data_IF_894517831202
#
_entry.id   IF_894517831202
#
_cell.length_a   1.000
_cell.length_b   1.000
_cell.length_c   1.000
_cell.angle_alpha   90.00
_cell.angle_beta   90.00
_cell.angle_gamma   90.00
#
_symmetry.space_group_name_H-M   'P 1'
#
loop_
_entity.id
_entity.type
_entity.pdbx_description
1 polymer ?
#
# COMPACT_ATOMS: atom_id res chain seq x y z
N UNK A 1 -6.25 -25.46 4.16
CA UNK A 1 -4.34 -25.56 4.27
C UNK A 1 -3.97 -24.33 4.01
N UNK A 2 -3.44 -23.48 4.93
CA UNK A 2 -2.21 -22.59 4.52
C UNK A 2 -1.08 -23.05 4.16
N UNK A 3 -0.57 -22.64 2.65
CA UNK A 3 0.52 -22.42 2.11
C UNK A 3 1.30 -21.48 2.78
N UNK A 4 2.60 -21.70 3.51
CA UNK A 4 3.31 -20.96 3.74
C UNK A 4 4.17 -20.56 2.28
N UNK A 5 4.27 -18.82 2.48
CA UNK A 5 4.61 -18.55 1.45
C UNK A 5 6.27 -17.99 2.22
N UNK A 6 7.27 -19.25 1.98
CA UNK A 6 8.50 -18.38 2.51
C UNK A 6 8.80 -17.85 1.70
N UNK A 7 9.35 -16.52 2.25
CA UNK A 7 10.27 -15.62 1.52
C UNK A 7 11.39 -15.77 1.56
N UNK A 8 12.47 -15.81 0.76
CA UNK A 8 13.96 -16.03 0.94
C UNK A 8 14.44 -14.95 1.67
N UNK A 9 14.92 -15.44 2.63
CA UNK A 9 15.87 -15.07 3.85
C UNK A 9 17.14 -14.15 3.39
N UNK A 10 16.78 -12.95 2.09
CA UNK A 10 18.43 -12.06 1.95
C UNK A 10 18.76 -11.55 3.00
N UNK A 11 19.15 -11.55 4.60
CA UNK A 11 19.68 -10.79 5.44
C UNK A 11 20.37 -11.80 6.10
N UNK A 12 21.22 -12.68 5.87
CA UNK A 12 22.42 -13.30 6.71
C UNK A 12 23.52 -14.22 5.79
N UNK A 13 24.46 -13.09 5.22
CA UNK A 13 25.64 -13.67 4.79
C UNK A 13 26.36 -12.48 4.01
N UNK A 14 26.89 -12.09 4.31
CA UNK A 14 28.08 -10.77 3.09
C UNK A 14 28.79 -10.08 3.91
N UNK A 15 29.85 -9.97 4.91
CA UNK A 15 31.05 -9.34 5.56
C UNK A 15 31.61 -8.61 4.42
N UNK A 16 30.68 -7.36 3.57
CA UNK A 16 31.25 -6.26 3.03
C UNK A 16 31.08 -4.57 3.57
N UNK A 17 31.97 -4.31 4.42
CA UNK A 17 32.16 -3.01 5.01
C UNK A 17 32.22 -2.14 3.73
N UNK A 18 31.64 -1.93 2.69
CA UNK A 18 31.23 -0.95 2.24
C UNK A 18 30.14 -0.04 2.36
N UNK A 19 30.26 1.25 2.95
CA UNK A 19 29.64 2.38 2.88
C UNK A 19 28.28 2.36 2.75
N UNK A 20 27.72 2.21 3.76
CA UNK A 20 25.97 2.08 4.18
C UNK A 20 25.72 3.35 3.34
N UNK A 21 25.15 2.75 1.88
CA UNK A 21 24.34 4.45 1.15
C UNK A 21 23.11 4.84 2.41
N UNK A 22 22.92 5.81 2.33
CA UNK A 22 22.37 6.63 2.95
C UNK A 22 20.79 6.46 2.18
N UNK A 23 20.08 6.29 2.86
CA UNK A 23 18.53 5.60 1.98
C UNK A 23 17.96 7.13 2.34
N UNK A 24 17.46 7.64 0.89
CA UNK A 24 16.81 8.78 0.68
C UNK A 24 15.24 8.37 0.87
N UNK A 25 14.68 9.71 1.06
CA UNK A 25 13.10 9.98 1.32
C UNK A 25 12.09 8.80 0.09
N UNK A 26 12.89 8.71 -0.98
CA UNK A 26 12.05 8.00 -2.21
C UNK A 26 12.71 6.45 -1.83
N UNK A 27 13.85 6.08 -1.12
CA UNK A 27 13.97 4.30 -0.96
C UNK A 27 12.73 3.59 0.61
N UNK A 28 12.44 5.08 1.48
CA UNK A 28 11.37 5.03 2.16
C UNK A 28 10.01 4.82 1.78
N UNK A 29 9.98 5.55 0.92
CA UNK A 29 8.68 5.64 -0.02
C UNK A 29 8.44 4.43 -0.81
N UNK A 30 9.37 3.55 -1.13
CA UNK A 30 9.78 2.94 -2.24
C UNK A 30 9.12 1.47 -0.94
N UNK A 31 9.95 1.55 0.59
CA UNK A 31 9.49 0.43 1.40
C UNK A 31 7.96 0.87 1.97
N UNK A 32 7.42 1.65 2.00
CA UNK A 32 5.88 1.47 2.06
C UNK A 32 5.15 1.16 1.11
N UNK A 33 5.28 1.68 -0.29
CA UNK A 33 4.51 1.28 -1.47
C UNK A 33 4.56 -0.64 -1.56
N UNK A 34 5.88 -1.61 -1.15
CA UNK A 34 6.18 -2.42 -0.76
C UNK A 34 5.51 -2.90 0.02
N UNK A 35 5.24 -2.49 1.33
CA UNK A 35 4.64 -3.07 2.69
C UNK A 35 2.94 -3.16 1.87
N UNK A 36 2.26 -1.87 1.37
CA UNK A 36 1.49 -1.84 0.71
C UNK A 36 0.74 -3.17 0.32
N UNK A 37 1.83 -3.73 -0.34
CA UNK A 37 1.32 -4.90 -1.44
C UNK A 37 0.64 -5.95 -0.55
N UNK A 38 1.14 -5.78 0.61
CA UNK A 38 1.09 -7.00 1.61
C UNK A 38 -0.37 -7.40 2.28
N UNK A 39 -1.36 -6.14 1.45
CA UNK A 39 -2.79 -5.87 1.99
C UNK A 39 -3.55 -6.79 0.54
N UNK A 40 -2.54 -7.09 -0.69
CA UNK A 40 -3.62 -7.24 -1.63
C UNK A 40 -4.51 -8.53 -1.46
N UNK A 41 -5.90 -7.97 -2.29
CA UNK A 41 -6.88 -9.05 -1.36
C UNK A 41 -7.48 -9.09 -0.45
N UNK A 42 -7.03 -8.45 0.52
CA UNK A 42 -7.51 -8.61 1.86
C UNK A 42 -8.56 -7.09 2.44
N UNK A 43 -7.64 -6.05 1.55
CA UNK A 43 -8.30 -4.81 1.84
C UNK A 43 -9.24 -4.66 1.64
N UNK A 44 -10.01 -4.84 0.26
CA UNK A 44 -11.50 -4.43 -0.25
C UNK A 44 -12.49 -4.44 0.39
N UNK A 45 -13.19 -2.98 0.76
CA UNK A 45 -12.99 -2.24 -0.07
C UNK A 45 -11.95 -1.05 0.54
N UNK A 46 -11.28 -0.90 1.40
CA UNK A 46 -10.28 0.50 1.90
C UNK A 46 -9.20 -0.12 0.46
N UNK A 47 -8.42 0.66 0.38
CA UNK A 47 -7.38 0.88 -0.53
C UNK A 47 -5.78 0.41 0.13
N UNK A 48 -4.88 -0.22 -0.21
CA UNK A 48 -3.58 -0.24 0.12
C UNK A 48 -2.72 0.24 0.59
N UNK A 49 -2.53 0.37 1.68
CA UNK A 49 -1.91 1.72 2.15
C UNK A 49 -0.67 0.90 2.92
N UNK A 50 0.31 1.54 2.77
CA UNK A 50 1.43 1.11 3.38
C UNK A 50 2.55 2.54 4.43
N UNK A 51 3.03 2.46 5.42
CA UNK A 51 3.62 3.01 6.49
C UNK A 51 4.99 2.73 6.75
N UNK A 52 6.00 4.11 6.89
CA UNK A 52 7.29 3.87 7.37
C UNK A 52 7.66 4.90 8.36
N UNK A 53 7.76 4.59 9.26
CA UNK A 53 8.79 5.77 10.41
C UNK A 53 10.30 5.69 10.70
N UNK A 54 10.65 6.30 10.37
CA UNK A 54 12.10 7.06 10.18
C UNK A 54 12.71 7.85 11.30
N UNK A 55 13.50 7.15 11.55
CA UNK A 55 14.23 8.34 12.77
C UNK A 55 16.02 8.03 12.80
N UNK A 56 16.81 9.50 12.13
CA UNK A 56 18.00 9.54 12.30
C UNK A 56 18.79 8.83 11.14
N UNK A 57 18.07 8.57 10.19
CA UNK A 57 18.01 7.81 8.75
C UNK A 57 17.54 5.98 9.20
N UNK A 58 17.12 5.37 10.57
CA UNK A 58 17.27 4.25 10.55
C UNK A 58 15.21 4.28 10.63
N UNK A 59 14.92 3.37 9.62
CA UNK A 59 13.53 2.13 9.78
C UNK A 59 13.25 2.10 11.77
N UNK A 60 12.52 2.79 12.11
CA UNK A 60 12.02 2.22 13.64
C UNK A 60 10.48 1.95 13.62
N UNK A 61 9.59 1.58 13.00
CA UNK A 61 8.39 1.38 12.62
C UNK A 61 8.05 0.78 11.25
N UNK A 62 7.50 -0.21 10.66
CA UNK A 62 6.84 -0.34 9.54
C UNK A 62 5.01 -0.87 9.98
N UNK A 63 4.48 -0.66 8.78
CA UNK A 63 2.90 -1.45 8.69
C UNK A 63 2.29 -0.91 7.34
N UNK A 64 1.70 -2.18 7.33
CA UNK A 64 0.74 -1.70 6.14
C UNK A 64 -0.85 -1.94 6.84
N UNK A 65 -2.00 -1.91 5.90
CA UNK A 65 -3.34 -1.76 6.04
C UNK A 65 -3.74 -3.15 5.51
N UNK A 66 -3.63 -4.42 6.67
CA UNK A 66 -3.91 -5.89 6.22
C UNK A 66 -5.11 -6.59 5.81
N UNK A 67 -6.28 -5.80 6.55
CA UNK A 67 -7.36 -6.19 5.72
C UNK A 67 -8.68 -5.46 6.30
N UNK A 68 -9.78 -5.46 5.75
CA UNK A 68 -10.78 -4.24 6.00
C UNK A 68 -10.98 -4.38 7.05
N UNK A 69 -11.65 -3.15 7.97
CA UNK A 69 -11.71 -3.48 9.14
C UNK A 69 -11.27 -3.35 10.28
N UNK A 70 -9.72 -3.87 9.89
CA UNK A 70 -8.42 -3.78 11.27
C UNK A 70 -7.57 -2.51 11.04
N UNK A 71 -6.76 -2.30 11.42
CA UNK A 71 -6.22 -1.25 12.03
C UNK A 71 -5.39 -0.66 10.51
N UNK A 72 -5.05 0.50 10.22
CA UNK A 72 -4.45 1.43 9.05
C UNK A 72 -2.67 1.57 9.47
N UNK A 73 -2.48 1.23 7.98
CA UNK A 73 -1.16 1.54 7.87
C UNK A 73 -0.32 1.79 9.26
N UNK A 74 -0.59 3.19 9.34
CA UNK A 74 -0.19 4.58 9.75
C UNK A 74 -0.11 3.71 11.82
N UNK A 75 -0.78 3.23 12.18
CA UNK A 75 -1.12 2.61 13.38
C UNK A 75 -0.57 1.48 13.23
N UNK A 76 -0.60 0.41 12.76
CA UNK A 76 0.31 -0.33 12.47
C UNK A 76 1.91 0.13 12.48
N UNK A 77 2.18 0.71 11.80
CA UNK A 77 3.64 0.95 11.83
C UNK A 77 3.98 1.70 13.60
N UNK A 78 2.74 2.71 14.28
CA UNK A 78 3.41 3.02 15.57
C UNK A 78 3.24 1.74 16.47
N UNK A 79 2.45 0.97 15.95
CA UNK A 79 2.37 -0.87 16.93
C UNK A 79 3.63 -1.35 16.84
N UNK A 80 4.41 -1.62 15.44
CA UNK A 80 5.63 -1.96 15.53
C UNK A 80 7.29 -1.17 16.02
N UNK A 81 7.01 0.05 16.60
CA UNK A 81 7.73 0.91 17.15
C UNK A 81 8.91 0.24 17.79
N UNK A 82 9.89 0.47 17.89
CA UNK A 82 11.28 -0.74 18.19
C UNK A 82 11.50 0.94 19.10
N UNK A 83 11.32 1.99 18.97
CA UNK A 83 11.96 2.91 20.31
C UNK A 83 10.90 4.10 19.92
N UNK A 84 11.25 5.52 21.08
CA UNK A 84 9.98 6.50 20.52
C UNK A 84 10.28 7.21 19.45
N UNK A 85 8.48 7.08 18.30
CA UNK A 85 8.80 7.83 17.04
C UNK A 85 9.02 9.52 17.16
N UNK A 86 8.91 10.65 18.38
CA UNK A 86 9.05 11.92 18.79
C UNK A 86 10.50 12.41 18.28
N UNK A 87 10.01 13.36 17.05
CA UNK A 87 10.78 13.82 16.43
C UNK A 87 11.47 12.90 14.86
N UNK A 88 10.75 11.92 14.80
CA UNK A 88 10.56 11.01 13.73
C UNK A 88 10.07 11.51 12.30
N UNK A 89 9.95 11.35 11.42
CA UNK A 89 9.97 11.27 9.85
C UNK A 89 8.69 10.24 9.37
N UNK A 90 7.88 10.18 9.46
CA UNK A 90 6.50 9.29 8.57
C UNK A 90 6.72 9.69 7.33
N UNK A 91 6.69 8.11 6.42
CA UNK A 91 6.31 7.99 5.18
C UNK A 91 4.72 7.32 4.68
N UNK A 92 4.22 7.95 4.37
CA UNK A 92 2.56 6.96 3.89
C UNK A 92 2.37 7.46 2.51
N UNK A 93 1.93 5.70 2.04
CA UNK A 93 1.58 6.42 0.13
C UNK A 93 -0.14 6.79 0.45
N UNK A 94 -0.91 7.07 0.94
CA UNK A 94 -1.96 7.82 1.46
C UNK A 94 -2.36 8.57 2.69
N UNK A 95 -2.87 9.86 2.27
CA UNK A 95 -3.27 10.63 2.88
C UNK A 95 -3.82 10.34 4.17
N UNK A 96 -3.10 10.48 5.38
CA UNK A 96 -3.95 9.92 6.78
C UNK A 96 -5.21 10.26 6.53
N UNK A 97 -6.33 9.56 7.43
CA UNK A 97 -7.31 9.55 7.61
C UNK A 97 -7.72 10.20 8.90
N UNK A 98 -8.61 11.15 8.90
CA UNK A 98 -8.76 12.38 9.91
C UNK A 98 -10.37 12.39 10.75
N UNK A 99 -10.97 11.33 10.38
CA UNK A 99 -12.52 11.12 10.41
C UNK A 99 -12.59 9.55 11.56
N UNK A 100 -13.38 9.56 12.51
CA UNK A 100 -13.74 8.51 13.21
C UNK A 100 -14.81 7.75 12.28
N UNK A 101 -14.17 6.59 12.37
CA UNK A 101 -14.66 5.39 11.45
C UNK A 101 -15.33 4.34 12.30
N UNK A 102 -14.81 2.94 11.85
CA UNK A 102 -14.48 1.95 12.55
C UNK A 102 -12.76 1.59 13.71
N UNK A 103 -12.25 2.71 13.48
CA UNK A 103 -10.94 2.97 14.19
C UNK A 103 -10.77 4.52 14.33
N UNK A 104 -10.45 4.76 15.38
CA UNK A 104 -9.79 6.44 15.78
C UNK A 104 -9.04 7.05 14.41
N UNK A 105 -9.04 8.24 13.85
CA UNK A 105 -8.37 9.13 12.83
C UNK A 105 -6.46 8.88 13.30
N UNK A 106 -6.03 8.70 12.02
CA UNK A 106 -4.67 8.42 11.97
C UNK A 106 -3.92 9.78 12.28
N UNK A 107 -4.51 10.55 12.21
CA UNK A 107 -3.57 12.06 12.49
C UNK A 107 -3.50 11.99 13.83
N UNK A 108 -4.53 11.49 14.33
CA UNK A 108 -4.75 11.92 15.96
C UNK A 108 -3.45 11.03 16.88
N UNK A 109 -3.23 9.54 16.10
CA UNK A 109 -2.50 8.49 16.65
C UNK A 109 -0.44 8.94 16.11
N UNK A 110 -0.53 10.15 14.65
CA UNK A 110 0.39 10.67 14.45
C UNK A 110 1.00 11.83 15.43
N UNK A 111 -0.06 12.64 16.21
CA UNK A 111 0.38 14.02 16.73
C UNK A 111 0.51 13.15 18.00
N UNK A 112 -0.08 12.17 18.71
CA UNK A 112 0.47 11.54 20.22
C UNK A 112 1.52 11.12 20.26
N UNK A 113 2.42 10.39 19.00
CA UNK A 113 3.55 10.17 18.98
C UNK A 113 4.63 11.18 18.25
N UNK A 114 4.09 12.49 18.04
CA UNK A 114 5.02 13.48 18.54
C UNK A 114 5.99 13.56 17.23
N UNK A 115 5.10 12.93 15.98
CA UNK A 115 6.57 12.78 14.53
C UNK A 115 6.31 14.05 14.42
N UNK A 116 7.49 15.04 13.90
CA UNK A 116 7.67 16.00 13.07
C UNK A 116 7.13 15.90 11.97
N UNK A 117 7.65 15.02 10.97
CA UNK A 117 7.27 15.18 9.60
C UNK A 117 6.25 14.65 9.08
N UNK A 118 5.69 14.01 8.17
CA UNK A 118 4.76 13.48 7.37
C UNK A 118 4.65 13.38 5.82
N UNK A 119 5.37 12.37 5.48
CA UNK A 119 5.76 12.44 3.52
C UNK A 119 4.74 11.44 3.09
N UNK A 120 3.50 12.14 2.48
CA UNK A 120 2.24 11.76 1.82
C UNK A 120 2.28 11.42 0.09
N UNK A 121 1.91 10.23 0.18
CA UNK A 121 2.37 9.70 -1.21
C UNK A 121 1.24 10.56 -2.12
N UNK A 122 0.22 9.85 -2.11
CA UNK A 122 -1.14 10.25 -3.00
C UNK A 122 -2.19 10.78 -1.80
N UNK A 123 -2.65 11.92 -2.63
CA UNK A 123 -3.79 12.68 -1.89
C UNK A 123 -4.68 11.77 -1.88
N UNK A 124 -5.88 11.66 -0.79
CA UNK A 124 -6.92 10.69 -0.60
C UNK A 124 -8.12 11.31 -1.53
N UNK A 125 -8.99 10.97 -2.41
CA UNK A 125 -9.61 11.22 -3.18
C UNK A 125 -11.30 11.54 -2.47
N UNK A 126 -11.44 11.07 -1.33
CA UNK A 126 -12.58 10.94 -1.16
C UNK A 126 -12.91 12.49 -0.37
N UNK A 127 -14.12 13.20 -0.34
CA UNK A 127 -14.16 14.51 0.55
C UNK A 127 -14.34 14.68 1.32
N UNK A 128 -14.42 13.92 2.31
CA UNK A 128 -14.76 13.60 3.62
C UNK A 128 -13.10 13.30 4.48
N UNK A 129 -11.72 13.43 3.41
CA UNK A 129 -10.83 13.21 4.06
C UNK A 129 -9.95 14.25 2.74
N UNK A 130 -9.75 14.57 1.53
CA UNK A 130 -9.16 15.12 0.70
C UNK A 130 -8.49 16.53 1.35
N UNK A 131 -7.14 16.79 1.82
CA UNK A 131 -6.27 17.51 2.17
C UNK A 131 -6.75 18.11 3.50
N UNK A 132 -7.66 17.00 4.30
CA UNK A 132 -8.20 17.69 5.84
C UNK A 132 -7.31 17.01 6.58
N UNK A 133 -6.71 15.84 6.54
CA UNK A 133 -5.78 15.29 7.02
C UNK A 133 -4.18 16.08 7.26
N UNK A 134 -3.85 16.32 6.01
CA UNK A 134 -2.49 17.11 6.04
C UNK A 134 -2.83 18.36 6.38
N UNK A 135 -4.07 18.91 6.84
CA UNK A 135 -4.14 20.55 6.80
C UNK A 135 -4.54 20.39 8.47
N UNK A 136 -4.85 19.44 9.09
CA UNK A 136 -4.70 18.96 11.06
C UNK A 136 -3.61 18.68 11.20
N UNK A 137 -2.67 18.29 10.39
CA UNK A 137 -1.30 17.58 11.03
C UNK A 137 -0.42 19.69 10.96
N UNK A 138 -0.66 20.17 9.74
CA UNK A 138 -0.14 21.23 9.57
C UNK A 138 0.05 22.20 10.45
N UNK A 139 -1.86 22.30 10.93
CA UNK A 139 -2.18 22.93 12.16
C UNK A 139 -1.88 22.72 13.38
N UNK A 140 -1.10 21.55 13.64
CA UNK A 140 -0.76 21.17 14.71
C UNK A 140 0.83 21.39 15.17
N UNK A 141 1.51 22.00 13.79
CA UNK A 141 2.83 21.92 13.58
C UNK A 141 3.87 21.10 13.16
N UNK A 142 3.40 19.89 12.70
CA UNK A 142 3.69 19.12 11.05
C UNK A 142 4.86 19.19 10.46
N UNK A 143 5.23 19.38 9.77
CA UNK A 143 5.57 19.46 8.84
C UNK A 143 5.50 18.32 7.89
N UNK A 144 4.62 18.62 6.67
CA UNK A 144 4.06 17.91 6.04
C UNK A 144 4.19 17.83 4.21
N UNK A 145 4.43 17.20 3.72
CA UNK A 145 4.97 17.18 2.10
C UNK A 145 3.63 16.26 1.44
N UNK A 146 3.65 16.60 0.40
CA UNK A 146 2.42 15.72 -0.82
C UNK A 146 2.55 15.58 -1.43
N UNK A 147 1.87 14.55 -2.20
CA UNK A 147 2.32 14.36 -3.46
C UNK A 147 3.58 14.28 -4.37
N UNK A 148 4.66 13.30 -2.71
CA UNK A 148 5.53 12.35 -3.35
C UNK A 148 5.83 11.01 -3.40
N UNK A 149 6.10 11.47 -5.05
CA UNK A 149 5.92 9.43 -5.60
C UNK A 149 4.55 9.60 -5.67
N UNK A 150 3.78 10.51 -6.15
CA UNK A 150 2.54 10.66 -6.39
C UNK A 150 2.03 9.02 -7.35
N UNK A 151 2.75 9.31 -8.69
CA UNK A 151 2.15 8.07 -9.60
C UNK A 151 2.24 6.60 -9.12
N UNK A 152 3.52 6.51 -8.97
CA UNK A 152 3.65 5.03 -8.11
C UNK A 152 2.68 4.65 -6.78
N UNK A 153 2.66 5.88 -5.76
CA UNK A 153 1.38 5.40 -4.73
C UNK A 153 0.17 5.25 -5.71
N UNK A 154 -0.40 6.27 -6.33
CA UNK A 154 -1.62 5.98 -7.17
C UNK A 154 -1.79 4.69 -7.50
N UNK A 155 -1.04 4.29 -8.19
CA UNK A 155 -0.74 2.65 -9.30
C UNK A 155 -1.39 1.70 -8.04
N UNK A 156 -1.20 1.90 -6.82
CA UNK A 156 -1.58 0.99 -5.82
C UNK A 156 -2.96 0.64 -6.12
N UNK A 157 -3.91 1.61 -6.50
CA UNK A 157 -4.89 2.20 -5.57
C UNK A 157 -6.30 1.98 -6.90
N UNK A 158 -5.98 1.45 -8.28
CA UNK A 158 -6.33 2.37 -9.34
C UNK A 158 -8.29 2.06 -9.54
N UNK A 159 -8.34 0.85 -8.93
CA UNK A 159 -9.84 0.89 -8.78
C UNK A 159 -10.42 1.27 -7.39
N UNK A 160 -9.77 1.93 -6.54
CA UNK A 160 -10.53 2.73 -5.68
C UNK A 160 -10.68 4.04 -6.27
N UNK A 161 -9.14 4.96 -6.30
CA UNK A 161 -9.07 5.77 -7.16
C UNK A 161 -10.35 6.33 -8.08
N UNK A 162 -11.02 5.27 -8.50
CA UNK A 162 -12.04 5.20 -10.12
C UNK A 162 -13.04 5.46 -9.08
N UNK A 163 -13.46 4.23 -8.25
CA UNK A 163 -14.68 4.16 -7.66
C UNK A 163 -15.09 5.16 -7.06
N UNK A 164 -14.51 5.99 -6.16
CA UNK A 164 -14.25 7.20 -5.25
C UNK A 164 -14.74 8.50 -6.42
N UNK A 165 -13.87 8.58 -7.12
CA UNK A 165 -14.03 9.54 -8.40
C UNK A 165 -15.05 9.47 -8.85
N UNK A 166 -15.74 8.25 -9.11
CA UNK A 166 -16.35 8.16 -10.49
C UNK A 166 -17.88 7.53 -10.44
N UNK A 167 -17.60 7.04 -9.38
CA UNK A 167 -19.01 5.93 -8.59
C UNK A 167 -19.58 4.77 -9.51
N UNK A 168 -18.75 4.97 -10.45
CA UNK A 168 -18.87 3.39 -11.37
C UNK A 168 -18.41 2.28 -10.95
N UNK A 169 -18.44 0.91 -11.42
CA UNK A 169 -17.40 -0.02 -11.60
C UNK A 169 -16.31 0.08 -12.04
N UNK A 170 -14.82 -0.29 -11.82
CA UNK A 170 -13.90 -0.38 -11.96
C UNK A 170 -14.37 -2.09 -13.09
N UNK A 171 -14.37 -1.77 -14.51
CA UNK A 171 -14.39 -3.36 -15.39
C UNK A 171 -12.98 -3.77 -15.72
N UNK A 172 -12.87 -4.74 -15.48
CA UNK A 172 -11.23 -5.29 -16.11
C UNK A 172 -11.57 -6.62 -16.61
N UNK A 173 -12.27 -6.88 -18.24
CA UNK A 173 -12.01 -7.87 -18.93
C UNK A 173 -10.76 -8.74 -18.77
N UNK A 174 -11.00 -10.47 -18.31
CA UNK A 174 -9.41 -10.98 -18.66
C UNK A 174 -10.15 -11.92 -19.91
N UNK A 175 -9.33 -12.63 -20.63
CA UNK A 175 -9.86 -13.60 -21.64
C UNK A 175 -8.45 -14.34 -22.04
N UNK A 176 -9.18 -15.37 -22.87
CA UNK A 176 -7.51 -16.29 -23.13
C UNK A 176 -7.75 -16.39 -24.73
N UNK A 177 -6.63 -16.25 -25.56
CA UNK A 177 -7.00 -16.36 -26.99
C UNK A 177 -5.92 -16.92 -27.31
N UNK A 178 -5.98 -17.48 -28.67
CA UNK A 178 -5.03 -18.13 -29.70
C UNK A 178 -4.27 -16.85 -30.17
N UNK A 179 -3.22 -16.76 -31.10
CA UNK A 179 -2.27 -15.75 -32.03
C UNK A 179 -3.01 -15.10 -32.76
N UNK A 180 -4.60 -16.17 -33.13
CA UNK A 180 -5.27 -15.50 -34.48
C UNK A 180 -6.60 -15.10 -33.70
N UNK A 181 -6.49 -14.91 -32.39
CA UNK A 181 -7.94 -14.58 -31.86
C UNK A 181 -9.08 -15.17 -31.56
N UNK A 182 -8.69 -16.63 -31.39
CA UNK A 182 -9.59 -17.72 -31.15
C UNK A 182 -9.75 -18.23 -29.70
N UNK A 183 -10.94 -18.16 -29.32
CA UNK A 183 -11.08 -18.61 -27.75
C UNK A 183 -11.69 -19.93 -27.71
N UNK A 184 -11.66 -20.68 -28.56
CA UNK A 184 -12.31 -22.27 -28.53
C UNK A 184 -11.78 -22.67 -29.82
N UNK A 185 -11.73 -24.21 -30.12
CA UNK A 185 -12.04 -24.34 -31.36
C UNK A 185 -12.70 -24.51 -31.67
N UNK A 186 -13.33 -25.05 -32.97
CA UNK A 186 -14.40 -25.51 -33.66
C UNK A 186 -15.77 -26.32 -32.68
N UNK A 187 -15.19 -27.19 -31.94
CA UNK A 187 -15.69 -28.32 -30.85
C UNK A 187 -16.13 -27.65 -29.93
N UNK A 188 -15.84 -26.27 -29.38
CA UNK A 188 -16.25 -25.70 -28.39
C UNK A 188 -14.95 -26.15 -27.04
N UNK A 189 -13.58 -26.87 -27.64
CA UNK A 189 -13.18 -26.92 -26.69
C UNK A 189 -11.83 -26.25 -26.51
N UNK A 190 -11.48 -26.08 -25.41
CA UNK A 190 -10.87 -24.18 -24.61
C UNK A 190 -9.77 -24.58 -24.18
N UNK A 191 -9.37 -25.84 -23.37
CA UNK A 191 -8.80 -26.60 -22.25
C UNK A 191 -7.24 -27.01 -23.25
N UNK A 192 -5.85 -26.43 -23.07
CA UNK A 192 -5.49 -25.32 -22.52
C UNK A 192 -4.95 -24.02 -23.87
N UNK A 193 -5.50 -23.12 -23.88
CA UNK A 193 -4.97 -22.04 -24.87
C UNK A 193 -3.51 -21.53 -24.16
N UNK A 194 -3.79 -21.19 -22.92
CA UNK A 194 -2.44 -20.53 -22.00
C UNK A 194 -1.76 -21.95 -21.33
N UNK A 195 -0.14 -21.45 -21.52
CA UNK A 195 0.62 -22.17 -20.34
C UNK A 195 0.51 -21.72 -18.86
N UNK A 196 1.09 -22.81 -17.92
CA UNK A 196 0.79 -22.95 -16.70
C UNK A 196 1.07 -21.21 -15.94
N UNK A 197 2.28 -20.69 -16.71
CA UNK A 197 2.68 -18.99 -15.67
C UNK A 197 1.48 -18.51 -16.01
N UNK A 198 0.88 -18.52 -17.36
CA UNK A 198 -0.35 -17.58 -17.36
C UNK A 198 -1.68 -17.62 -16.88
N UNK A 199 -1.88 -19.09 -16.58
CA UNK A 199 -3.23 -19.71 -15.54
C UNK A 199 -2.83 -19.27 -14.34
N UNK A 200 -1.30 -19.11 -13.42
CA UNK A 200 -1.00 -18.81 -12.24
C UNK A 200 -1.43 -16.78 -12.17
N UNK A 201 -1.04 -16.67 -13.54
CA UNK A 201 -1.23 -15.29 -12.98
C UNK A 201 -2.78 -14.78 -13.06
N UNK A 202 -3.74 -15.69 -13.83
CA UNK A 202 -5.16 -15.19 -13.79
C UNK A 202 -5.57 -15.87 -12.07
N UNK A 203 -5.46 -16.66 -11.60
CA UNK A 203 -5.51 -16.83 -9.92
C UNK A 203 -4.86 -15.42 -9.06
N UNK A 204 -3.71 -14.99 -9.64
CA UNK A 204 -3.41 -13.74 -8.52
C UNK A 204 -4.24 -12.86 -8.92
N UNK A 205 -4.74 -12.40 -10.07
CA UNK A 205 -5.75 -11.16 -10.76
C UNK A 205 -7.38 -11.49 -9.80
N UNK A 206 -7.59 -12.36 -9.92
CA UNK A 206 -8.53 -13.27 -9.09
C UNK A 206 -8.31 -13.31 -7.48
N UNK A 207 -7.20 -13.23 -6.98
CA UNK A 207 -7.27 -12.88 -5.49
C UNK A 207 -7.41 -11.53 -5.04
N UNK A 208 -6.93 -11.00 -6.47
CA UNK A 208 -7.10 -9.11 -6.04
C UNK A 208 -8.43 -9.08 -6.47
N UNK A 209 -9.38 -9.66 -7.05
CA UNK A 209 -11.09 -9.31 -7.00
C UNK A 209 -11.50 -10.21 -5.83
N UNK A 210 -12.10 -10.31 -5.12
CA UNK A 210 -12.13 -10.73 -3.97
C UNK A 210 -13.62 -11.60 -4.17
N UNK A 211 -14.09 -11.22 -5.35
CA UNK A 211 -15.58 -12.59 -5.45
C UNK A 211 -15.67 -12.85 -6.38
N UNK A 212 -14.36 -13.30 -7.83
CA UNK A 212 -14.18 -13.73 -8.84
C UNK A 212 -13.83 -14.93 -8.42
#
# INVERSE_FOLDING_TARGET
QKIPMEFPDCARKAGFRKGVKKMTDRDYMLRAIELAKGGLGWTSPNPLVGAVIVKDGRIIGEGYHERCGKLHAERNAIASLTESAEGATLYVTLEPCCHYGKTPPCTEAILEQKIARVVIGSRDPNPLVAGKGAAILRAAGVRVEEDFMREECDALNPVFFHYITKKTPYVVMKYAMTADGKIAARTGDSKWITGESARKKVQELRHQDRKS
#
